data_IF_425016018180
#
_entry.id   IF_425016018180
#
_cell.length_a   1.000
_cell.length_b   1.000
_cell.length_c   1.000
_cell.angle_alpha   90.00
_cell.angle_beta   90.00
_cell.angle_gamma   90.00
#
_symmetry.space_group_name_H-M   'P 1'
#
loop_
_entity.id
_entity.type
_entity.pdbx_description
1 polymer ?
#
# COMPACT_ATOMS: atom_id res chain seq x y z
N UNK A 1 -13.45 -10.34 31.90
CA UNK A 1 -13.97 -10.67 30.28
C UNK A 1 -14.60 -9.11 29.52
N UNK A 2 -13.76 -8.80 28.84
CA UNK A 2 -14.01 -7.50 28.17
C UNK A 2 -12.91 -7.68 26.85
N UNK A 3 -13.50 -7.88 25.68
CA UNK A 3 -12.85 -7.13 23.91
C UNK A 3 -11.65 -6.75 24.17
N UNK A 4 -11.12 -7.16 23.65
CA UNK A 4 -10.13 -6.53 23.02
C UNK A 4 -9.88 -5.81 21.42
N UNK A 5 -10.33 -4.68 22.00
CA UNK A 5 -10.35 -4.17 20.28
C UNK A 5 -9.19 -3.18 19.69
N UNK A 6 -8.61 -4.42 19.26
CA UNK A 6 -7.62 -4.25 17.99
C UNK A 6 -7.85 -3.66 17.19
N UNK A 7 -7.97 -2.40 17.18
CA UNK A 7 -7.93 -1.34 15.85
C UNK A 7 -6.95 -1.60 14.80
N UNK A 8 -6.96 -2.26 13.53
CA UNK A 8 -6.38 -2.34 12.71
C UNK A 8 -5.96 -1.01 11.94
N UNK A 9 -5.22 -0.69 11.12
CA UNK A 9 -3.90 0.33 10.82
C UNK A 9 -4.48 0.28 9.45
N UNK A 10 -5.31 1.05 8.89
CA UNK A 10 -5.85 0.72 7.45
C UNK A 10 -5.24 0.76 5.77
N UNK A 11 -3.77 1.62 6.63
CA UNK A 11 -2.23 1.90 5.54
C UNK A 11 -1.37 1.02 5.25
N UNK A 12 -1.82 -0.28 5.73
CA UNK A 12 -0.72 -1.73 5.42
C UNK A 12 -1.32 -2.61 4.26
N UNK A 13 -1.30 -2.19 3.12
CA UNK A 13 -1.40 -3.23 2.11
C UNK A 13 0.13 -4.21 1.94
N UNK A 14 -0.25 -5.37 1.84
CA UNK A 14 0.97 -6.57 1.95
C UNK A 14 1.00 -6.35 -0.02
N UNK A 15 1.97 -6.09 -0.96
CA UNK A 15 2.00 -6.64 -2.51
C UNK A 15 2.87 -7.86 -2.45
N UNK A 16 2.57 -8.89 -2.83
CA UNK A 16 3.74 -10.19 -3.11
C UNK A 16 3.81 -10.24 -4.86
N UNK A 17 5.22 -10.24 -4.68
CA UNK A 17 5.21 -10.82 -6.54
C UNK A 17 6.11 -11.61 -6.45
N UNK A 18 5.34 -13.24 -6.92
CA UNK A 18 5.24 -14.55 -7.48
C UNK A 18 5.95 -14.95 -8.52
N UNK A 19 7.14 -14.71 -8.91
CA UNK A 19 8.05 -15.35 -10.06
C UNK A 19 8.86 -15.64 -9.70
N UNK A 20 8.86 -17.27 -10.24
CA UNK A 20 10.43 -18.35 -10.18
C UNK A 20 11.55 -18.02 -10.59
N UNK A 21 11.68 -17.26 -11.82
CA UNK A 21 12.64 -16.46 -12.59
C UNK A 21 13.07 -15.59 -12.36
N UNK A 22 12.92 -15.11 -10.81
CA UNK A 22 13.82 -13.11 -10.27
C UNK A 22 14.71 -13.17 -10.45
N UNK A 23 15.51 -12.90 -11.83
CA UNK A 23 16.65 -12.17 -11.50
C UNK A 23 17.25 -10.60 -11.45
N UNK A 24 17.43 -10.20 -10.06
CA UNK A 24 17.70 -9.14 -9.83
C UNK A 24 18.80 -8.35 -9.97
N UNK A 25 19.54 -8.53 -11.27
CA UNK A 25 20.79 -8.38 -11.99
C UNK A 25 19.51 -7.92 -13.21
N UNK A 26 18.38 -8.45 -13.58
CA UNK A 26 18.13 -8.19 -14.89
C UNK A 26 17.26 -6.76 -14.84
N UNK A 27 17.75 -6.20 -15.74
CA UNK A 27 17.40 -4.57 -15.90
C UNK A 27 15.64 -4.24 -15.87
N UNK A 28 15.05 -5.18 -16.09
CA UNK A 28 13.92 -5.72 -16.11
C UNK A 28 13.12 -5.73 -15.41
N UNK A 29 13.50 -6.73 -14.43
CA UNK A 29 12.80 -6.71 -13.16
C UNK A 29 13.48 -5.63 -12.29
N UNK A 30 14.75 -4.52 -12.10
CA UNK A 30 14.64 -3.43 -11.32
C UNK A 30 13.76 -2.67 -12.14
N UNK A 31 13.35 -2.04 -13.38
CA UNK A 31 12.59 -1.09 -13.58
C UNK A 31 11.04 -2.07 -13.46
N UNK A 32 10.69 -2.84 -12.96
CA UNK A 32 9.59 -3.16 -12.45
C UNK A 32 9.23 -3.27 -11.14
N UNK A 33 10.61 -3.11 -10.58
CA UNK A 33 10.26 -2.87 -8.94
C UNK A 33 10.46 -1.61 -8.82
N UNK A 34 11.03 -0.66 -9.20
CA UNK A 34 10.49 0.73 -9.22
C UNK A 34 9.38 1.29 -9.66
N UNK A 35 8.08 0.53 -10.41
CA UNK A 35 7.33 0.83 -10.93
C UNK A 35 6.65 0.84 -9.90
N UNK A 36 6.66 -0.78 -9.39
CA UNK A 36 5.75 -0.89 -8.43
C UNK A 36 5.94 -0.38 -6.95
N UNK A 37 6.82 0.24 -6.93
CA UNK A 37 7.60 0.71 -5.40
C UNK A 37 6.89 2.16 -5.78
N UNK A 38 6.75 2.87 -6.81
CA UNK A 38 6.32 4.23 -7.09
C UNK A 38 4.30 4.22 -6.65
N UNK A 39 3.72 2.81 -6.61
CA UNK A 39 2.83 2.54 -5.91
C UNK A 39 2.94 2.51 -4.68
N UNK A 40 3.16 1.63 -4.16
CA UNK A 40 3.35 0.93 -2.98
C UNK A 40 4.96 0.94 -2.20
N UNK A 41 4.61 0.98 -0.98
CA UNK A 41 6.01 1.26 -0.24
C UNK A 41 6.58 -0.16 0.25
N UNK A 42 6.23 -1.00 0.23
CA UNK A 42 6.70 -2.72 0.18
C UNK A 42 6.03 -3.67 -0.62
N UNK A 43 6.70 -4.25 -1.40
CA UNK A 43 6.71 -5.12 -2.52
C UNK A 43 7.72 -6.45 -1.64
N UNK A 44 7.22 -7.55 -1.39
CA UNK A 44 7.68 -8.86 -0.89
C UNK A 44 7.62 -9.56 -2.09
N UNK A 45 8.75 -10.25 -2.20
CA UNK A 45 9.12 -11.10 -3.37
C UNK A 45 8.89 -12.54 -3.37
N UNK A 46 8.86 -13.54 -4.17
CA UNK A 46 8.48 -15.14 -3.51
C UNK A 46 9.00 -15.87 -5.29
N UNK A 47 9.49 -16.39 -4.83
CA UNK A 47 10.25 -17.28 -5.71
C UNK A 47 9.02 -19.00 -6.17
N UNK A 48 8.54 -19.07 -5.03
CA UNK A 48 7.65 -20.26 -5.03
C UNK A 48 6.21 -19.92 -4.15
N UNK A 49 5.58 -21.24 -4.69
CA UNK A 49 4.35 -21.00 -4.24
C UNK A 49 3.97 -21.03 -2.72
N UNK A 50 4.70 -21.63 -1.92
CA UNK A 50 4.72 -22.15 -0.60
C UNK A 50 5.30 -20.84 -0.01
N UNK A 51 6.45 -20.25 -0.15
CA UNK A 51 7.16 -19.15 0.26
C UNK A 51 5.87 -18.14 0.31
N UNK A 52 5.23 -17.57 -0.89
CA UNK A 52 4.18 -16.65 -0.77
C UNK A 52 2.81 -17.06 0.17
N UNK A 53 2.18 -18.67 0.13
CA UNK A 53 1.40 -18.76 1.28
C UNK A 53 2.16 -18.22 2.84
N UNK A 54 3.33 -18.74 2.94
CA UNK A 54 3.71 -18.57 4.34
C UNK A 54 3.68 -17.30 4.30
N UNK A 55 4.39 -16.20 3.53
CA UNK A 55 3.98 -14.94 3.77
C UNK A 55 2.57 -14.12 3.89
N UNK A 56 1.77 -14.87 2.78
CA UNK A 56 0.57 -14.47 3.44
C UNK A 56 0.32 -14.81 4.74
N UNK A 57 0.18 -15.71 5.21
CA UNK A 57 -0.24 -16.44 6.53
C UNK A 57 0.50 -15.52 7.43
N UNK A 58 1.90 -14.40 8.01
CA UNK A 58 2.46 -14.27 8.74
C UNK A 58 1.27 -12.85 9.27
N UNK A 59 0.31 -12.45 8.08
CA UNK A 59 -0.17 -11.30 8.93
C UNK A 59 -1.74 -11.77 8.41
N UNK A 60 -2.40 -12.09 9.21
CA UNK A 60 -3.99 -12.48 8.93
C UNK A 60 -4.59 -11.23 8.91
N UNK A 61 -5.01 -9.99 9.42
CA UNK A 61 -5.58 -8.98 9.77
C UNK A 61 -5.02 -8.14 8.18
N UNK A 62 -3.97 -8.50 7.26
CA UNK A 62 -3.51 -7.30 6.67
C UNK A 62 -4.22 -7.42 4.98
N UNK A 63 -4.50 -6.64 4.48
CA UNK A 63 -5.09 -6.27 3.12
C UNK A 63 -4.07 -6.83 2.03
N UNK A 64 -3.86 -7.81 1.47
CA UNK A 64 -2.91 -8.46 0.73
C UNK A 64 -3.16 -8.21 -1.22
N UNK A 65 -2.34 -8.18 -1.60
CA UNK A 65 -2.68 -8.15 -3.35
C UNK A 65 -1.01 -9.10 -3.34
N UNK A 66 -1.45 -9.82 -4.70
CA UNK A 66 -0.91 -11.05 -5.52
C UNK A 66 -0.83 -10.77 -6.85
N UNK A 67 0.41 -10.45 -7.37
CA UNK A 67 1.06 -10.57 -8.40
C UNK A 67 2.44 -11.76 -9.30
N UNK A 68 1.41 -12.25 -10.12
CA UNK A 68 2.45 -14.00 -10.32
C UNK A 68 2.30 -13.92 -11.56
N UNK A 69 3.33 -14.42 -11.91
CA UNK A 69 3.70 -15.01 -13.33
C UNK A 69 2.79 -16.01 -13.74
N UNK A 70 2.16 -15.79 -15.33
CA UNK A 70 0.97 -16.69 -16.12
C UNK A 70 1.34 -18.18 -15.70
N UNK A 71 2.41 -19.07 -15.58
CA UNK A 71 2.50 -20.29 -15.20
C UNK A 71 2.29 -20.36 -13.93
N UNK A 72 3.41 -19.83 -12.79
CA UNK A 72 2.97 -20.19 -11.49
C UNK A 72 1.72 -19.90 -10.92
N UNK A 73 1.41 -18.61 -11.45
CA UNK A 73 -0.26 -18.60 -11.24
C UNK A 73 -0.94 -18.99 -11.01
N UNK A 74 -1.00 -20.17 -12.00
CA UNK A 74 -1.95 -21.31 -12.23
C UNK A 74 -1.78 -22.85 -11.38
N UNK A 75 -0.92 -22.72 -10.62
CA UNK A 75 -0.54 -23.38 -9.59
C UNK A 75 -1.01 -22.92 -8.30
N UNK A 76 -0.42 -21.76 -7.83
CA UNK A 76 -0.74 -20.97 -6.83
C UNK A 76 -2.25 -20.65 -6.61
N UNK A 77 -2.92 -20.13 -7.81
CA UNK A 77 -4.57 -19.10 -7.40
C UNK A 77 -5.11 -20.07 -6.65
N UNK A 78 -5.18 -21.64 -6.84
CA UNK A 78 -5.96 -22.51 -6.63
C UNK A 78 -6.07 -22.74 -4.82
N UNK A 79 -4.83 -22.10 -4.33
CA UNK A 79 -4.25 -22.55 -2.68
C UNK A 79 -4.28 -21.17 -2.28
N UNK A 80 -4.60 -19.61 -2.54
CA UNK A 80 -4.88 -18.48 -2.16
C UNK A 80 -5.94 -17.77 -2.48
N UNK A 81 -6.95 -18.11 -3.52
CA UNK A 81 -8.44 -17.36 -3.70
C UNK A 81 -8.74 -17.42 -2.82
N UNK A 82 -9.39 -18.63 -2.12
CA UNK A 82 -10.20 -18.67 -0.77
C UNK A 82 -9.70 -17.18 0.64
N UNK A 83 -8.49 -17.04 0.64
CA UNK A 83 -8.22 -16.58 1.56
C UNK A 83 -9.02 -14.62 1.56
N UNK A 84 -9.65 -14.55 3.04
CA UNK A 84 -10.62 -13.37 3.61
C UNK A 84 -9.66 -11.88 2.77
N UNK A 85 -8.32 -12.02 3.61
CA UNK A 85 -7.54 -10.68 3.42
C UNK A 85 -7.00 -10.53 1.94
N UNK A 86 -7.11 -11.86 1.21
CA UNK A 86 -6.64 -11.66 -0.52
C UNK A 86 -7.49 -10.57 -0.99
N UNK A 87 -7.43 -9.53 -1.39
CA UNK A 87 -8.54 -8.64 -2.25
C UNK A 87 -8.19 -9.10 -3.77
N UNK A 88 -7.27 -8.68 -4.57
CA UNK A 88 -7.01 -9.27 -5.30
C UNK A 88 -5.49 -9.92 -6.41
N UNK A 89 -5.60 -10.67 -7.44
CA UNK A 89 -4.80 -11.20 -7.64
C UNK A 89 -4.30 -10.58 -9.17
N UNK A 90 -3.20 -10.28 -9.81
CA UNK A 90 -3.01 -10.00 -11.02
C UNK A 90 -1.62 -10.98 -11.57
N UNK A 91 -2.13 -11.52 -12.66
CA UNK A 91 -1.61 -11.90 -13.70
C UNK A 91 -0.15 -11.41 -14.70
N UNK A 92 1.17 -11.33 -14.59
CA UNK A 92 1.98 -10.71 -15.58
C UNK A 92 2.08 -11.68 -16.18
N UNK A 93 2.03 -11.71 -17.93
CA UNK A 93 2.09 -12.39 -18.60
C UNK A 93 2.51 -11.91 -19.69
N UNK A 94 3.27 -12.60 -20.39
CA UNK A 94 3.51 -11.90 -22.58
C UNK A 94 2.44 -12.16 -22.93
N UNK A 95 1.88 -14.03 -22.49
CA UNK A 95 0.92 -14.83 -23.56
C UNK A 95 -0.09 -14.47 -23.03
N UNK A 96 -0.72 -13.30 -23.05
CA UNK A 96 -2.17 -13.24 -22.83
C UNK A 96 -3.15 -14.37 -23.26
N UNK A 97 -3.30 -14.79 -24.50
CA UNK A 97 -4.23 -15.82 -24.71
C UNK A 97 -4.19 -16.92 -24.03
N UNK A 98 -3.26 -17.35 -23.76
CA UNK A 98 -2.92 -18.94 -23.38
C UNK A 98 -3.60 -19.04 -21.66
N UNK A 99 -3.05 -18.07 -21.28
CA UNK A 99 -3.80 -17.64 -19.53
C UNK A 99 -4.60 -16.71 -19.19
N UNK A 100 -5.57 -16.80 -20.20
CA UNK A 100 -6.94 -16.00 -19.93
C UNK A 100 -7.89 -16.81 -19.64
N UNK A 101 -7.62 -18.30 -20.46
CA UNK A 101 -8.84 -19.22 -19.88
C UNK A 101 -9.14 -19.26 -18.94
N UNK A 102 -8.02 -19.78 -18.00
CA UNK A 102 -8.26 -20.63 -16.50
C UNK A 102 -8.05 -19.83 -15.28
N UNK A 103 -7.71 -17.91 -15.64
CA UNK A 103 -8.17 -16.95 -14.46
C UNK A 103 -9.46 -16.54 -14.89
N UNK A 104 -10.27 -16.20 -15.62
CA UNK A 104 -12.10 -16.19 -15.79
C UNK A 104 -12.56 -17.41 -14.89
N UNK A 105 -12.33 -18.24 -14.08
CA UNK A 105 -12.37 -19.04 -13.52
C UNK A 105 -12.46 -18.84 -11.80
N UNK A 106 -11.73 -17.36 -11.70
CA UNK A 106 -11.48 -16.93 -10.44
C UNK A 106 -11.49 -15.35 -10.11
N UNK A 107 -12.53 -15.25 -9.34
CA UNK A 107 -13.27 -14.05 -9.32
C UNK A 107 -12.61 -13.08 -8.53
N UNK A 108 -11.55 -13.23 -8.15
CA UNK A 108 -10.21 -12.08 -7.19
C UNK A 108 -9.16 -12.24 -8.43
N UNK A 109 -9.33 -12.67 -9.49
CA UNK A 109 -8.37 -12.34 -10.44
C UNK A 109 -8.73 -11.00 -11.24
N UNK A 110 -8.06 -9.80 -11.30
CA UNK A 110 -8.41 -8.96 -11.95
C UNK A 110 -7.79 -8.93 -13.20
N UNK A 111 -7.03 -9.53 -13.68
CA UNK A 111 -6.42 -9.39 -15.12
C UNK A 111 -5.68 -10.18 -15.28
N UNK A 112 -5.40 -10.64 -16.65
CA UNK A 112 -4.04 -10.89 -17.55
C UNK A 112 -2.98 -9.31 -18.00
N UNK A 113 -2.22 -9.15 -17.73
CA UNK A 113 -1.43 -8.04 -18.19
C UNK A 113 0.16 -8.53 -18.94
N UNK A 114 0.11 -7.68 -19.91
CA UNK A 114 1.76 -7.89 -20.52
C UNK A 114 2.57 -7.17 -19.59
N UNK A 115 2.24 -6.15 -19.08
CA UNK A 115 2.97 -5.21 -18.81
C UNK A 115 2.72 -5.12 -17.21
N UNK A 116 3.70 -4.72 -16.70
CA UNK A 116 4.01 -4.25 -14.91
C UNK A 116 3.08 -2.71 -15.01
N UNK A 117 3.26 -1.74 -15.63
CA UNK A 117 2.71 -0.41 -16.06
C UNK A 117 1.16 -0.72 -15.61
N UNK A 118 0.57 -1.81 -16.64
CA UNK A 118 -0.84 -2.06 -16.38
C UNK A 118 -1.37 -2.45 -15.05
N UNK A 119 -0.67 -3.15 -14.28
CA UNK A 119 -0.93 -3.73 -12.64
C UNK A 119 -0.44 -2.71 -12.13
N UNK A 120 0.42 -1.46 -12.10
CA UNK A 120 0.56 -0.53 -11.38
C UNK A 120 -0.63 0.34 -11.38
N UNK A 121 -1.09 0.77 -12.09
CA UNK A 121 -2.43 1.42 -12.66
C UNK A 121 -3.96 1.25 -11.65
N UNK A 122 -3.71 -0.42 -12.08
CA UNK A 122 -4.88 -1.27 -11.46
C UNK A 122 -5.43 -1.77 -10.65
N UNK A 123 -3.87 -1.93 -9.40
CA UNK A 123 -3.41 -2.51 -7.80
C UNK A 123 -3.60 -0.34 -7.57
N UNK A 124 -3.13 0.73 -7.88
CA UNK A 124 -3.46 2.01 -7.31
C UNK A 124 -5.05 1.95 -6.77
N UNK A 125 -6.10 2.24 -8.22
CA UNK A 125 -7.21 2.05 -7.90
C UNK A 125 -7.54 1.31 -7.39
N UNK A 126 -7.03 -0.06 -7.04
CA UNK A 126 -7.73 -1.18 -6.01
C UNK A 126 -7.53 -0.74 -4.63
N UNK A 127 -6.47 -0.17 -4.49
CA UNK A 127 -5.83 0.45 -3.38
C UNK A 127 -6.78 1.33 -2.88
N UNK A 128 -7.43 2.22 -3.67
CA UNK A 128 -7.62 3.57 -3.55
C UNK A 128 -9.41 3.27 -3.20
N UNK A 129 -9.80 1.95 -3.83
CA UNK A 129 -11.38 1.14 -3.37
C UNK A 129 -11.14 0.29 -2.29
N UNK A 130 -10.28 -0.15 -1.59
CA UNK A 130 -10.22 -0.87 -0.28
C UNK A 130 -10.33 0.58 0.45
N UNK A 131 -9.39 1.55 0.32
CA UNK A 131 -9.76 2.27 1.69
C UNK A 131 -10.91 2.99 1.54
N UNK A 132 -11.83 3.32 0.27
CA UNK A 132 -13.26 4.09 0.14
C UNK A 132 -14.41 2.53 0.70
N UNK A 133 -14.25 1.28 0.35
CA UNK A 133 -15.36 0.35 0.69
C UNK A 133 -15.10 0.09 2.54
N UNK A 134 -13.82 0.10 2.79
CA UNK A 134 -13.62 0.05 4.23
C UNK A 134 -13.84 1.22 5.24
N UNK A 135 -13.92 2.56 4.57
CA UNK A 135 -14.45 3.60 5.31
C UNK A 135 -16.08 3.87 5.96
N UNK A 136 -16.95 3.58 6.38
CA UNK A 136 -17.69 4.55 6.99
C UNK A 136 -17.11 5.27 8.41
N UNK A 137 -16.34 6.06 8.58
CA UNK A 137 -15.33 6.59 9.47
C UNK A 137 -15.20 7.91 9.33
N UNK A 138 -15.19 8.95 9.82
CA UNK A 138 -14.34 10.17 10.38
C UNK A 138 -13.15 10.19 11.54
N UNK A 139 -11.74 9.51 10.96
CA UNK A 139 -11.46 9.49 11.52
C UNK A 139 -10.34 10.53 11.30
N UNK A 140 -10.25 11.47 12.42
CA UNK A 140 -9.05 12.61 12.28
C UNK A 140 -7.74 11.96 12.10
N UNK A 141 -6.99 12.56 11.28
CA UNK A 141 -5.69 12.30 11.00
C UNK A 141 -4.77 12.35 12.11
N UNK A 142 -5.49 12.18 13.28
CA UNK A 142 -4.67 12.44 14.67
C UNK A 142 -5.24 11.80 15.89
N UNK A 143 -4.50 11.00 16.70
CA UNK A 143 -5.28 10.54 17.71
C UNK A 143 -4.11 11.00 19.22
N UNK A 144 -4.57 11.30 20.12
CA UNK A 144 -4.09 11.59 21.81
C UNK A 144 -3.62 9.87 22.12
N UNK A 145 -2.54 10.03 22.42
CA UNK A 145 -2.13 8.54 22.90
C UNK A 145 -1.53 9.00 24.50
N UNK A 146 -2.10 10.03 25.24
CA UNK A 146 -1.83 9.99 26.40
C UNK A 146 -1.80 8.89 27.68
N UNK A 147 -3.22 8.36 27.25
CA UNK A 147 -3.47 7.16 27.74
C UNK A 147 -2.58 5.64 27.58
N UNK A 148 -1.92 6.02 26.52
CA UNK A 148 -1.16 4.51 26.00
C UNK A 148 0.42 5.09 26.27
N UNK A 149 0.42 6.34 26.85
CA UNK A 149 2.37 7.14 26.51
C UNK A 149 2.92 6.21 27.58
N UNK A 150 4.08 6.10 27.79
CA UNK A 150 4.91 5.99 28.56
C UNK A 150 5.34 7.19 29.83
N UNK A 151 5.32 8.33 29.07
CA UNK A 151 5.26 8.93 30.10
C UNK A 151 4.10 10.16 30.03
N UNK A 152 3.60 9.83 31.64
CA UNK A 152 2.26 10.47 31.60
C UNK A 152 2.09 11.82 31.52
N UNK A 153 3.45 12.69 31.77
CA UNK A 153 2.98 14.30 31.98
C UNK A 153 3.17 14.87 30.77
N UNK A 154 2.88 14.08 29.63
CA UNK A 154 3.25 14.43 28.50
C UNK A 154 1.76 14.71 27.37
N UNK A 155 1.74 15.84 26.56
CA UNK A 155 0.61 15.56 25.76
C UNK A 155 0.33 15.35 24.50
N UNK A 156 0.94 14.17 23.85
CA UNK A 156 1.13 13.29 22.67
C UNK A 156 0.11 12.98 22.07
N UNK A 157 0.57 13.86 20.68
CA UNK A 157 -0.79 13.61 19.54
C UNK A 157 -0.17 12.50 18.57
N UNK A 158 -0.65 11.39 18.29
CA UNK A 158 -0.24 10.68 17.31
C UNK A 158 -0.72 11.12 15.87
N UNK A 159 0.00 11.47 14.83
CA UNK A 159 -0.49 11.42 13.45
C UNK A 159 -0.44 10.11 12.65
N UNK A 160 -1.13 10.27 12.00
CA UNK A 160 -1.16 8.83 10.90
C UNK A 160 0.29 9.24 10.04
N UNK A 161 0.86 7.97 9.17
CA UNK A 161 1.65 8.14 8.51
C UNK A 161 0.81 8.75 7.21
N UNK A 162 2.13 9.53 6.53
CA UNK A 162 1.86 10.50 5.49
C UNK A 162 0.50 11.36 5.59
N UNK A 163 0.47 12.16 6.85
CA UNK A 163 -0.04 13.32 7.18
C UNK A 163 0.44 14.48 6.81
N UNK A 164 0.38 15.28 5.65
CA UNK A 164 0.84 16.08 5.28
C UNK A 164 0.36 17.85 5.53
N UNK A 165 1.90 18.73 6.26
CA UNK A 165 1.09 20.35 6.83
C UNK A 165 1.70 20.98 5.47
N UNK A 166 0.79 22.11 5.34
CA UNK A 166 1.07 23.07 5.17
C UNK A 166 1.96 24.63 5.85
N UNK A 167 3.03 24.99 5.81
CA UNK A 167 3.74 25.75 6.32
C UNK A 167 2.75 27.52 6.43
N UNK A 168 2.21 27.85 6.95
CA UNK A 168 1.42 28.78 7.25
C UNK A 168 2.63 30.13 7.99
N UNK A 169 2.98 30.44 8.97
CA UNK A 169 3.39 31.94 9.06
C UNK A 169 4.83 31.16 9.75
N UNK A 170 6.27 32.00 9.45
CA UNK A 170 7.31 31.50 10.10
C UNK A 170 7.51 33.02 10.86
N UNK A 171 7.40 33.12 12.61
CA UNK A 171 7.78 33.70 13.21
C UNK A 171 9.13 33.75 13.72
N UNK A 172 9.87 34.74 14.19
CA UNK A 172 11.16 34.51 14.91
C UNK A 172 10.60 34.94 16.76
N UNK A 173 11.41 33.85 17.32
CA UNK A 173 10.83 34.30 18.52
C UNK A 173 11.35 35.49 19.09
N UNK A 174 10.86 36.50 19.50
CA UNK A 174 11.73 38.14 19.76
C UNK A 174 13.17 37.70 21.07
N UNK A 175 13.15 36.37 22.21
CA UNK A 175 13.70 36.11 23.16
C UNK A 175 15.08 35.13 22.71
N UNK A 176 14.77 34.73 21.57
CA UNK A 176 16.37 33.62 21.48
C UNK A 176 16.29 33.95 19.58
N UNK A 177 17.55 34.29 19.17
CA UNK A 177 17.83 34.94 17.85
C UNK A 177 17.99 33.79 17.28
N UNK A 178 18.27 32.15 17.78
CA UNK A 178 18.37 30.75 16.51
C UNK A 178 16.70 30.49 16.83
N UNK A 179 16.05 30.64 17.51
CA UNK A 179 14.21 30.32 17.77
C UNK A 179 13.29 30.97 16.71
N UNK A 180 12.48 29.85 15.84
CA UNK A 180 11.48 30.11 14.88
C UNK A 180 10.37 29.66 15.28
N UNK A 181 9.20 30.37 15.66
CA UNK A 181 7.70 29.52 15.53
C UNK A 181 7.25 29.53 14.33
N UNK A 182 6.74 28.16 13.64
CA UNK A 182 6.19 28.11 12.33
C UNK A 182 4.78 27.11 12.83
N UNK A 183 3.76 27.96 12.25
CA UNK A 183 2.25 27.37 11.98
C UNK A 183 2.47 26.53 11.31
N UNK A 184 1.89 25.08 11.53
CA UNK A 184 1.53 24.01 10.53
C UNK A 184 0.12 24.26 10.55
N UNK A 185 -0.18 24.23 8.92
CA UNK A 185 -2.13 23.37 8.69
C UNK A 185 -2.24 22.28 7.94
N UNK A 186 -2.71 21.31 8.69
CA UNK A 186 -3.21 20.16 8.25
C UNK A 186 -3.80 20.24 6.65
N UNK A 187 -3.38 19.52 5.57
CA UNK A 187 -3.98 19.77 4.44
C UNK A 187 -5.22 18.62 4.27
N UNK A 188 -6.03 18.48 3.39
CA UNK A 188 -7.11 17.88 3.25
C UNK A 188 -6.64 17.77 1.40
N UNK A 189 -7.50 16.39 0.71
CA UNK A 189 -7.19 15.55 -0.27
C UNK A 189 -7.84 16.63 -1.69
N UNK A 190 -8.47 17.59 -0.86
CA UNK A 190 -9.40 18.79 -1.48
C UNK A 190 -8.30 20.19 -2.27
N UNK A 191 -6.81 19.56 -1.53
CA UNK A 191 -5.76 20.70 -1.02
C UNK A 191 -5.36 21.32 -3.25
N UNK A 192 -5.42 22.28 -3.36
CA UNK A 192 -5.30 22.44 -5.00
C UNK A 192 -3.56 22.14 -5.06
N UNK A 193 -2.65 22.65 -4.23
CA UNK A 193 -1.37 22.66 -3.89
C UNK A 193 -0.18 21.15 -3.74
N UNK A 194 -1.65 20.85 -2.73
CA UNK A 194 -0.90 19.50 -2.85
C UNK A 194 -0.82 18.39 -4.06
N UNK A 195 -2.09 18.86 -4.88
CA UNK A 195 -2.68 18.21 -5.89
C UNK A 195 -1.37 18.28 -7.01
N UNK A 196 -1.13 19.23 -7.48
CA UNK A 196 -0.25 20.18 -8.18
C UNK A 196 1.32 19.53 -8.04
N UNK A 197 1.55 19.92 -6.99
CA UNK A 197 2.88 18.89 -6.71
C UNK A 197 2.93 17.69 -6.38
N UNK A 198 1.79 16.89 -5.77
CA UNK A 198 1.66 15.50 -6.20
C UNK A 198 1.79 15.05 -7.53
N UNK A 199 1.26 15.66 -8.64
CA UNK A 199 1.60 15.28 -10.36
C UNK A 199 2.87 15.73 -10.62
N UNK A 200 3.24 17.14 -10.43
CA UNK A 200 4.73 17.34 -10.60
C UNK A 200 5.96 16.15 -10.03
N UNK A 201 5.80 15.60 -8.83
CA UNK A 201 6.42 14.21 -8.52
C UNK A 201 6.52 13.15 -9.34
N UNK A 202 5.25 12.64 -9.61
CA UNK A 202 4.82 12.06 -10.62
C UNK A 202 5.61 11.84 -11.72
N UNK A 203 5.51 13.25 -12.41
CA UNK A 203 6.27 13.45 -14.00
C UNK A 203 7.46 13.70 -13.84
N UNK A 204 8.72 13.35 -12.52
CA UNK A 204 10.17 13.31 -12.72
C UNK A 204 10.45 11.76 -12.40
#
# INVERSE_FOLDING_TARGET
MSQQSRRRHPENYMVIWVDGNMDMTNKDCQNTMEQLRGVVNQVNLCTTAEECIQQLNKNPEEISFVISSGALGQHLVPSIHGMAKLNAIYICCDNKQEHEIWTKSWAKIKGVHTTIKHICEKLAIAIKQCNQDHMPVSSAPFASIREESYFKDEEEILFSMHTVFRIGEVRKIDNNRALYQVDLKLTSDDDPQLRELTDFIREE
#
